data_IF_614478215326
#
_entry.id   IF_614478215326
#
_cell.length_a   1.000
_cell.length_b   1.000
_cell.length_c   1.000
_cell.angle_alpha   90.00
_cell.angle_beta   90.00
_cell.angle_gamma   90.00
#
_symmetry.space_group_name_H-M   'P 1'
#
loop_
_entity.id
_entity.type
_entity.pdbx_description
1 polymer ?
#
# COMPACT_ATOMS: atom_id res chain seq x y z
N UNK A 1 -49.11 22.37 -13.98
CA UNK A 1 -48.52 21.07 -14.34
C UNK A 1 -47.85 20.40 -13.24
N UNK A 2 -48.44 19.73 -12.78
CA UNK A 2 -47.28 19.02 -11.42
C UNK A 2 -46.46 18.53 -11.83
N UNK A 3 -45.40 18.93 -11.19
CA UNK A 3 -44.20 17.75 -11.16
C UNK A 3 -43.69 16.88 -9.65
N UNK A 4 -43.54 15.53 -9.85
CA UNK A 4 -43.42 14.51 -8.63
C UNK A 4 -42.04 14.59 -8.60
N UNK A 5 -41.57 14.63 -7.98
CA UNK A 5 -39.67 14.09 -7.34
C UNK A 5 -39.92 13.08 -6.68
N UNK A 6 -39.63 11.98 -6.62
CA UNK A 6 -39.04 10.97 -5.99
C UNK A 6 -37.81 10.86 -5.40
N UNK A 7 -37.44 11.04 -4.13
CA UNK A 7 -36.39 11.07 -3.26
C UNK A 7 -35.93 9.87 -2.37
N UNK A 8 -35.12 9.75 -1.68
CA UNK A 8 -34.48 9.08 -0.95
C UNK A 8 -34.07 9.81 -0.05
N UNK A 9 -34.22 9.39 1.29
CA UNK A 9 -33.21 9.93 2.42
C UNK A 9 -31.86 9.41 2.73
N UNK A 10 -30.57 10.24 2.53
CA UNK A 10 -29.57 9.19 2.69
C UNK A 10 -28.60 9.17 4.15
N UNK A 11 -29.02 10.85 4.67
CA UNK A 11 -28.28 10.88 6.06
C UNK A 11 -29.04 12.44 6.12
N UNK A 12 -28.40 12.70 7.39
CA UNK A 12 -28.66 14.20 7.87
C UNK A 12 -27.29 14.96 8.51
N UNK A 13 -27.19 15.93 8.85
CA UNK A 13 -26.48 16.77 9.50
C UNK A 13 -26.56 17.05 10.82
N UNK A 14 -25.75 17.00 11.76
CA UNK A 14 -25.55 16.79 12.98
C UNK A 14 -24.08 17.11 13.60
N UNK A 15 -24.32 18.66 14.23
CA UNK A 15 -23.03 19.28 14.70
C UNK A 15 -21.93 19.30 13.44
N UNK A 16 -22.32 19.61 12.14
CA UNK A 16 -22.01 20.11 10.83
C UNK A 16 -21.01 18.75 10.94
N UNK A 17 -21.34 17.63 11.30
CA UNK A 17 -21.16 16.24 10.60
C UNK A 17 -22.08 15.81 9.52
N UNK A 18 -22.11 15.14 8.46
CA UNK A 18 -22.55 14.07 8.09
C UNK A 18 -22.98 12.89 8.84
N UNK A 19 -24.07 12.33 8.44
CA UNK A 19 -23.91 11.06 9.57
C UNK A 19 -25.51 10.23 8.19
N UNK A 20 -24.44 9.17 8.44
CA UNK A 20 -25.82 8.22 6.89
C UNK A 20 -26.81 7.78 8.12
N UNK A 21 -28.12 7.04 7.63
CA UNK A 21 -29.43 6.97 7.77
C UNK A 21 -30.42 7.77 8.37
N UNK A 22 -31.49 7.54 8.84
CA UNK A 22 -32.48 9.12 8.97
C UNK A 22 -33.16 8.69 10.46
N UNK A 23 -32.60 10.10 11.06
CA UNK A 23 -32.81 10.62 12.09
C UNK A 23 -34.34 10.87 12.11
N UNK A 24 -34.98 11.37 11.19
CA UNK A 24 -36.01 11.92 11.77
C UNK A 24 -36.96 11.77 10.27
N UNK A 25 -38.47 11.42 10.07
CA UNK A 25 -39.08 11.72 9.00
C UNK A 25 -39.34 12.83 8.39
N UNK A 26 -39.63 13.34 7.29
CA UNK A 26 -40.14 14.82 6.80
C UNK A 26 -41.69 14.78 7.19
N UNK A 27 -42.42 15.20 7.35
CA UNK A 27 -43.78 15.27 7.57
C UNK A 27 -44.27 15.64 6.18
N UNK A 28 -45.56 15.88 6.11
CA UNK A 28 -46.59 15.99 4.79
C UNK A 28 -46.35 17.62 5.24
N UNK A 29 -46.14 18.57 3.90
CA UNK A 29 -45.83 19.47 3.58
C UNK A 29 -44.85 20.59 4.79
N UNK A 30 -43.64 19.82 4.73
CA UNK A 30 -41.99 20.48 4.95
C UNK A 30 -41.90 20.47 3.76
N UNK A 31 -41.41 21.73 4.21
CA UNK A 31 -40.26 22.81 3.09
C UNK A 31 -38.98 22.10 2.40
N UNK A 32 -38.88 21.49 1.08
CA UNK A 32 -37.44 21.36 0.58
C UNK A 32 -36.71 22.23 0.40
N UNK A 33 -35.47 22.19 0.39
CA UNK A 33 -34.55 23.68 0.08
C UNK A 33 -33.21 22.72 -0.64
N UNK A 34 -32.74 23.41 -1.66
CA UNK A 34 -31.55 22.82 -2.25
C UNK A 34 -30.13 23.25 -1.33
N UNK A 35 -29.35 21.65 -1.01
CA UNK A 35 -28.31 21.98 -0.19
C UNK A 35 -27.67 23.13 -0.66
N UNK A 36 -26.89 24.01 0.97
CA UNK A 36 -25.95 25.03 0.26
C UNK A 36 -24.30 24.26 -0.01
N UNK A 37 -23.81 25.15 -0.21
CA UNK A 37 -22.62 25.02 -0.74
C UNK A 37 -21.62 24.51 0.70
N UNK A 38 -21.60 24.55 1.80
CA UNK A 38 -21.56 24.09 2.75
C UNK A 38 -22.24 22.91 3.40
N UNK A 39 -23.38 22.66 3.67
CA UNK A 39 -23.37 21.65 3.55
C UNK A 39 -23.24 20.70 2.55
N UNK A 40 -23.36 20.66 1.46
CA UNK A 40 -22.57 19.93 0.09
C UNK A 40 -21.71 19.49 1.10
N UNK A 41 -20.37 20.23 0.97
CA UNK A 41 -19.16 20.15 1.69
C UNK A 41 -19.37 18.92 2.51
N UNK A 42 -19.85 19.50 3.95
CA UNK A 42 -20.45 18.48 4.59
C UNK A 42 -20.61 17.01 4.40
N UNK A 43 -21.21 16.78 3.56
CA UNK A 43 -21.53 15.66 2.70
C UNK A 43 -20.65 14.57 1.72
N UNK A 44 -19.55 15.39 1.22
CA UNK A 44 -18.71 15.40 0.56
C UNK A 44 -17.38 15.21 1.22
N UNK A 45 -17.28 16.03 2.15
CA UNK A 45 -16.00 15.62 2.85
C UNK A 45 -15.60 14.68 3.76
N UNK A 46 -15.39 13.56 3.43
CA UNK A 46 -14.94 12.23 4.12
C UNK A 46 -14.10 12.67 5.30
N UNK A 47 -13.33 13.58 5.79
CA UNK A 47 -12.57 13.62 6.70
C UNK A 47 -13.10 13.90 8.48
N UNK A 48 -14.60 14.85 8.14
CA UNK A 48 -14.84 15.75 9.13
C UNK A 48 -14.18 16.65 9.36
N UNK A 49 -14.92 17.87 10.27
CA UNK A 49 -14.42 19.47 10.26
C UNK A 49 -12.90 19.43 11.08
N UNK A 50 -12.38 20.02 10.48
CA UNK A 50 -11.13 20.58 10.99
C UNK A 50 -9.90 19.71 10.55
N UNK A 51 -9.75 18.75 10.20
CA UNK A 51 -9.18 17.70 9.58
C UNK A 51 -8.01 18.42 8.34
N UNK A 52 -6.94 17.64 8.02
CA UNK A 52 -6.63 17.86 6.92
C UNK A 52 -7.07 17.12 5.54
N UNK A 53 -6.89 17.46 4.70
CA UNK A 53 -7.43 16.47 3.60
C UNK A 53 -7.16 16.88 2.03
N UNK A 54 -6.90 15.73 1.11
CA UNK A 54 -6.88 15.66 0.14
C UNK A 54 -7.92 16.02 -0.98
N UNK A 55 -7.85 16.87 -2.07
CA UNK A 55 -8.86 16.81 -3.52
C UNK A 55 -8.36 15.39 -4.09
N UNK A 56 -9.31 14.65 -4.38
CA UNK A 56 -8.84 13.11 -4.96
C UNK A 56 -9.50 13.56 -6.82
N UNK A 57 -11.22 14.64 -6.73
CA UNK A 57 -11.39 15.09 -8.48
C UNK A 57 -12.24 16.16 -7.96
N UNK A 58 -13.39 15.76 -8.36
CA UNK A 58 -14.80 16.80 -8.53
C UNK A 58 -16.31 15.76 -8.79
N UNK A 59 -17.08 16.12 -8.41
CA UNK A 59 -18.15 15.21 -8.59
C UNK A 59 -18.65 15.26 -10.14
N UNK A 60 -19.51 14.13 -10.62
CA UNK A 60 -19.38 13.65 -12.28
C UNK A 60 -20.57 15.04 -12.45
N UNK A 61 -21.36 14.79 -11.92
CA UNK A 61 -22.70 15.89 -11.95
C UNK A 61 -22.51 17.34 -11.92
N UNK A 62 -21.61 18.10 -10.97
CA UNK A 62 -21.00 19.31 -10.46
C UNK A 62 -19.44 19.27 -11.00
N UNK A 63 -19.13 19.44 -11.55
CA UNK A 63 -17.61 19.78 -11.72
C UNK A 63 -16.82 20.59 -11.07
N UNK A 64 -17.76 21.55 -10.40
CA UNK A 64 -17.38 22.64 -9.33
C UNK A 64 -17.26 22.34 -7.97
N UNK A 65 -17.60 21.10 -7.59
CA UNK A 65 -17.84 20.54 -6.29
C UNK A 65 -16.68 19.71 -6.70
N UNK A 66 -15.30 19.83 -5.40
CA UNK A 66 -14.63 19.17 -5.26
C UNK A 66 -14.70 17.48 -4.04
N UNK A 67 -14.12 16.57 -4.97
CA UNK A 67 -14.13 15.71 -3.67
C UNK A 67 -12.77 15.28 -2.24
N UNK A 68 -13.25 15.82 -1.35
CA UNK A 68 -11.92 15.84 -0.63
C UNK A 68 -12.06 14.90 0.40
N UNK A 69 -11.03 14.12 0.47
CA UNK A 69 -10.73 12.77 1.56
C UNK A 69 -9.84 13.50 2.42
N UNK A 70 -10.01 12.85 3.72
CA UNK A 70 -9.26 12.98 5.11
C UNK A 70 -8.25 12.33 5.00
N UNK A 71 -6.60 12.96 5.24
CA UNK A 71 -5.26 12.35 5.21
C UNK A 71 -5.66 11.24 6.14
N UNK A 72 -5.98 11.32 7.33
CA UNK A 72 -5.48 10.23 8.41
C UNK A 72 -6.24 9.29 8.56
N UNK A 73 -7.72 9.72 7.55
CA UNK A 73 -8.54 8.22 7.62
C UNK A 73 -8.03 7.22 6.45
N UNK A 74 -7.66 7.87 5.03
CA UNK A 74 -7.42 7.55 4.05
C UNK A 74 -5.84 6.65 4.28
N UNK A 75 -4.90 7.45 4.65
CA UNK A 75 -3.85 6.69 4.70
C UNK A 75 -3.39 5.69 6.39
N UNK A 76 -4.43 5.60 7.02
CA UNK A 76 -4.27 5.10 8.48
C UNK A 76 -4.73 3.56 8.05
N UNK A 77 -5.28 3.25 7.10
CA UNK A 77 -5.66 2.02 6.89
C UNK A 77 -5.43 1.64 5.14
N UNK A 78 -5.64 0.03 4.95
CA UNK A 78 -6.02 -0.05 3.78
C UNK A 78 -6.68 0.49 2.69
N UNK A 79 -6.15 0.87 1.79
CA UNK A 79 -7.23 1.52 0.21
C UNK A 79 -7.10 0.64 -0.62
N UNK A 80 -8.63 0.35 -1.19
CA UNK A 80 -8.81 -1.18 -2.67
C UNK A 80 -9.71 -0.06 -3.71
N UNK A 81 -9.08 -0.16 -4.68
CA UNK A 81 -9.16 0.56 -5.91
C UNK A 81 -9.71 -0.53 -7.13
N UNK A 82 -10.66 -0.53 -7.09
CA UNK A 82 -11.39 -1.25 -7.85
C UNK A 82 -12.12 -0.56 -9.10
N UNK A 83 -11.96 -1.69 -10.20
CA UNK A 83 -12.52 -1.29 -11.65
C UNK A 83 -12.41 -2.15 -12.69
N UNK A 84 -12.94 -1.79 -13.80
CA UNK A 84 -12.42 -2.64 -15.37
C UNK A 84 -11.33 -2.13 -15.58
N UNK A 85 -10.69 -2.47 -16.90
CA UNK A 85 -9.69 -2.14 -17.53
C UNK A 85 -10.20 -0.64 -18.15
N UNK A 86 -9.16 0.27 -18.27
CA UNK A 86 -9.55 1.64 -18.66
C UNK A 86 -10.16 2.52 -17.89
N UNK A 87 -11.03 2.14 -16.57
CA UNK A 87 -11.98 2.85 -15.78
C UNK A 87 -10.94 3.81 -14.72
N UNK A 88 -9.41 4.41 -14.95
CA UNK A 88 -8.42 4.94 -14.19
C UNK A 88 -8.35 4.51 -13.20
N UNK A 89 -8.59 3.48 -12.69
CA UNK A 89 -7.83 2.83 -11.27
C UNK A 89 -6.24 3.43 -11.10
N UNK A 90 -5.39 3.01 -12.12
CA UNK A 90 -3.98 3.44 -11.69
C UNK A 90 -4.10 5.12 -11.25
N UNK A 91 -4.57 5.86 -12.76
CA UNK A 91 -5.12 6.94 -12.29
C UNK A 91 -5.23 7.72 -11.13
N UNK A 92 -5.91 7.17 -10.49
CA UNK A 92 -6.60 7.42 -9.24
C UNK A 92 -5.75 7.41 -8.31
N UNK A 93 -4.89 6.16 -8.54
CA UNK A 93 -3.70 5.93 -7.29
C UNK A 93 -3.13 7.08 -7.46
N UNK A 94 -2.77 7.50 -8.73
CA UNK A 94 -1.54 8.10 -8.58
C UNK A 94 -2.15 9.32 -8.14
N UNK A 95 -2.72 9.82 -8.82
CA UNK A 95 -3.51 10.88 -8.12
C UNK A 95 -3.73 11.01 -6.18
N UNK A 96 -4.34 10.24 -5.80
CA UNK A 96 -4.20 10.37 -4.30
C UNK A 96 -2.75 10.39 -3.85
N UNK A 97 -1.91 9.64 -4.01
CA UNK A 97 -0.43 9.80 -3.66
C UNK A 97 0.14 11.59 -3.98
N UNK A 98 0.11 11.93 -5.56
CA UNK A 98 0.19 12.92 -5.19
C UNK A 98 0.19 14.28 -5.10
N UNK A 99 -1.53 13.87 -4.37
CA UNK A 99 -2.02 15.33 -3.76
C UNK A 99 -1.33 14.94 -2.44
N UNK A 100 -1.15 13.60 -1.80
CA UNK A 100 -0.46 13.27 -0.74
C UNK A 100 1.06 14.53 -0.76
N UNK A 101 1.51 14.18 -1.45
CA UNK A 101 3.48 14.69 -1.93
C UNK A 101 3.39 16.06 -1.40
N UNK A 102 2.18 16.73 -2.80
CA UNK A 102 1.97 18.06 -2.96
C UNK A 102 1.56 18.59 -1.57
N UNK A 103 0.59 18.29 -0.94
CA UNK A 103 0.15 18.78 0.28
C UNK A 103 1.27 18.92 1.81
N UNK A 104 2.09 18.05 1.38
CA UNK A 104 3.49 17.78 2.64
C UNK A 104 4.35 17.69 1.84
N UNK A 105 4.61 18.77 0.70
CA UNK A 105 6.16 19.15 -0.12
C UNK A 105 6.55 20.74 0.97
N UNK A 106 5.95 20.87 1.59
CA UNK A 106 7.15 21.73 2.41
C UNK A 106 7.48 21.11 4.09
N UNK A 107 6.51 20.13 4.37
CA UNK A 107 6.77 19.39 5.53
C UNK A 107 8.38 18.78 5.60
N UNK A 108 9.19 19.27 6.26
CA UNK A 108 10.32 18.68 6.52
C UNK A 108 10.72 17.17 7.52
N UNK A 109 9.77 16.84 8.48
CA UNK A 109 9.52 15.79 9.00
C UNK A 109 8.80 15.05 8.43
N UNK A 110 7.86 15.02 7.29
CA UNK A 110 7.62 14.19 6.23
C UNK A 110 8.70 13.77 5.25
N UNK A 111 9.19 14.57 4.93
CA UNK A 111 10.31 14.61 3.82
C UNK A 111 11.27 13.74 4.38
N UNK A 112 11.67 13.52 6.11
CA UNK A 112 12.93 12.60 6.69
C UNK A 112 12.16 11.57 7.27
N UNK A 113 10.75 11.68 7.34
CA UNK A 113 10.38 10.26 8.21
C UNK A 113 9.63 9.37 7.64
N UNK A 114 8.89 9.64 6.23
CA UNK A 114 7.77 9.04 5.66
C UNK A 114 8.93 8.21 4.57
N UNK A 115 8.60 7.15 4.01
CA UNK A 115 8.69 6.02 2.97
C UNK A 115 7.30 5.93 2.68
N UNK A 116 7.65 5.47 1.23
CA UNK A 116 6.72 4.88 0.43
C UNK A 116 7.22 3.63 -0.57
N UNK A 117 7.05 2.61 -1.00
CA UNK A 117 7.69 1.68 -1.26
C UNK A 117 5.95 1.73 -2.80
N UNK A 118 6.65 1.46 -4.09
CA UNK A 118 5.68 1.27 -5.21
C UNK A 118 6.08 0.18 -5.95
N UNK A 119 5.12 -1.14 -5.84
CA UNK A 119 5.46 -2.28 -6.86
C UNK A 119 4.80 -1.99 -8.12
N UNK A 120 5.34 -1.32 -9.41
CA UNK A 120 4.68 -1.11 -10.71
C UNK A 120 5.33 -2.43 -11.79
N UNK A 121 4.24 -3.10 -11.97
CA UNK A 121 4.45 -4.29 -12.66
C UNK A 121 4.18 -4.19 -13.89
N UNK A 122 3.31 -2.65 -14.01
CA UNK A 122 3.33 -2.47 -15.94
C UNK A 122 3.99 -0.87 -16.08
N UNK A 123 4.53 -0.62 -15.11
CA UNK A 123 5.54 1.43 -15.99
C UNK A 123 4.93 2.18 -15.63
N UNK A 124 3.26 2.09 -14.83
CA UNK A 124 2.43 3.33 -15.04
C UNK A 124 3.23 4.19 -14.04
N UNK A 125 4.02 3.95 -12.61
CA UNK A 125 4.21 4.92 -12.07
C UNK A 125 5.52 5.48 -12.31
N UNK A 126 6.52 4.80 -12.83
CA UNK A 126 8.43 4.34 -12.80
C UNK A 126 7.97 6.11 -13.86
N UNK A 127 7.28 6.09 -14.63
CA UNK A 127 7.55 7.15 -16.03
C UNK A 127 8.08 8.75 -14.67
N UNK A 128 8.83 9.58 -15.98
CA UNK A 128 9.29 10.83 -15.62
C UNK A 128 7.78 11.67 -14.91
N UNK A 129 8.11 11.88 -13.47
CA UNK A 129 7.48 13.29 -12.50
C UNK A 129 6.08 12.48 -12.31
N UNK A 130 5.90 11.11 -12.70
CA UNK A 130 4.66 10.73 -12.77
C UNK A 130 3.95 10.91 -11.27
N UNK A 131 4.11 10.27 -10.00
CA UNK A 131 3.86 10.79 -9.14
C UNK A 131 4.14 11.64 -8.09
N UNK A 132 5.64 11.91 -8.46
CA UNK A 132 6.41 12.78 -7.18
C UNK A 132 7.56 12.86 -8.61
N UNK A 133 8.32 14.17 -8.31
CA UNK A 133 9.13 14.49 -8.59
C UNK A 133 10.52 13.09 -8.73
N UNK A 134 11.49 13.21 -10.08
CA UNK A 134 12.64 12.57 -9.91
C UNK A 134 13.82 12.35 -9.26
N UNK A 135 13.90 13.67 -8.17
CA UNK A 135 14.71 13.84 -7.63
C UNK A 135 14.43 13.43 -6.11
N UNK A 136 12.82 13.23 -5.70
CA UNK A 136 12.51 12.65 -4.62
C UNK A 136 12.11 10.93 -4.71
N UNK A 137 11.92 10.65 -6.01
CA UNK A 137 11.94 8.88 -6.11
C UNK A 137 13.48 7.95 -6.28
N UNK A 138 13.55 6.86 -6.43
CA UNK A 138 14.32 6.00 -6.60
C UNK A 138 13.82 4.82 -7.31
N UNK A 139 13.78 4.75 -8.60
CA UNK A 139 13.20 3.46 -9.90
C UNK A 139 14.46 2.74 -9.77
N UNK A 140 13.96 1.33 -9.48
CA UNK A 140 14.22 0.22 -9.78
C UNK A 140 13.73 -1.32 -10.87
N UNK A 141 14.48 -0.62 -12.27
CA UNK A 141 13.90 -1.51 -13.45
C UNK A 141 14.24 -3.31 -13.69
N UNK A 142 13.43 -3.97 -12.45
CA UNK A 142 13.71 -5.07 -12.26
C UNK A 142 13.49 -5.96 -13.52
N UNK A 143 14.52 -7.14 -13.93
CA UNK A 143 13.77 -7.76 -14.82
C UNK A 143 14.27 -9.21 -14.87
N UNK A 144 12.90 -10.08 -14.21
CA UNK A 144 13.92 -11.64 -13.72
C UNK A 144 13.74 -12.17 -15.06
N UNK A 145 13.81 -12.07 -16.46
CA UNK A 145 14.31 -12.57 -17.43
C UNK A 145 15.22 -12.57 -18.28
N UNK A 146 16.13 -11.60 -17.61
CA UNK A 146 17.20 -11.34 -18.16
C UNK A 146 18.40 -10.42 -17.26
N UNK A 147 19.68 -10.85 -17.23
CA UNK A 147 20.26 -10.04 -16.46
C UNK A 147 20.51 -8.93 -16.61
N UNK A 148 20.05 -8.04 -17.02
CA UNK A 148 20.24 -6.67 -18.11
C UNK A 148 19.62 -5.42 -16.50
N UNK A 149 18.48 -5.72 -16.12
CA UNK A 149 18.20 -5.59 -15.04
C UNK A 149 18.83 -4.86 -13.68
N UNK A 150 17.88 -3.71 -13.17
CA UNK A 150 18.67 -3.36 -11.46
C UNK A 150 18.72 -4.15 -10.71
N UNK A 151 19.46 -4.40 -9.83
CA UNK A 151 19.58 -5.62 -8.34
C UNK A 151 18.72 -4.61 -7.10
N UNK A 152 18.25 -4.79 -6.28
CA UNK A 152 17.74 -4.82 -5.39
C UNK A 152 19.01 -5.45 -4.10
N UNK A 153 19.28 -3.97 -3.41
CA UNK A 153 20.84 -4.50 -2.75
C UNK A 153 20.28 -5.30 -1.67
N UNK A 154 20.34 -6.43 -0.82
CA UNK A 154 20.22 -6.73 -0.10
C UNK A 154 21.74 -6.87 0.91
N UNK A 155 21.16 -6.51 2.40
CA UNK A 155 22.27 -6.91 3.74
C UNK A 155 22.43 -8.42 4.00
N UNK A 156 24.11 -8.64 4.08
CA UNK A 156 24.53 -10.04 4.37
C UNK A 156 23.55 -10.34 5.35
N UNK A 157 22.82 -9.92 6.72
CA UNK A 157 22.28 -10.50 7.84
C UNK A 157 20.96 -10.62 6.83
N UNK A 158 20.40 -9.86 6.21
CA UNK A 158 19.24 -10.24 5.52
C UNK A 158 19.03 -11.57 4.40
N UNK A 159 20.11 -11.67 3.97
CA UNK A 159 20.13 -12.93 3.05
C UNK A 159 20.10 -13.80 3.87
N UNK A 160 20.85 -13.14 5.16
CA UNK A 160 20.53 -15.23 6.20
C UNK A 160 19.51 -14.79 7.36
N UNK A 161 18.39 -14.55 6.25
CA UNK A 161 16.55 -14.48 7.09
C UNK A 161 15.95 -15.81 6.69
N UNK A 162 15.42 -16.97 7.09
CA UNK A 162 14.74 -17.91 7.30
C UNK A 162 13.74 -17.84 5.98
N UNK A 163 12.99 -16.38 6.30
CA UNK A 163 11.72 -15.88 5.34
C UNK A 163 12.37 -16.14 3.77
N UNK A 164 13.19 -14.91 4.11
CA UNK A 164 13.83 -14.65 2.66
C UNK A 164 14.48 -15.63 1.75
N UNK A 165 15.00 -16.88 2.44
CA UNK A 165 15.75 -17.65 1.44
C UNK A 165 14.71 -18.79 1.38
N UNK A 166 13.67 -19.03 2.10
CA UNK A 166 12.60 -20.10 1.75
C UNK A 166 11.77 -19.40 0.83
N UNK A 167 11.26 -18.19 0.56
CA UNK A 167 10.73 -17.63 -0.33
C UNK A 167 11.59 -17.76 -2.05
N UNK A 168 12.94 -17.52 -1.73
CA UNK A 168 13.86 -17.84 -2.99
C UNK A 168 13.80 -19.11 -3.10
N UNK A 169 13.98 -19.85 -2.26
CA UNK A 169 14.17 -21.72 -2.64
C UNK A 169 12.95 -22.16 -3.17
N UNK A 170 11.70 -21.74 -2.96
CA UNK A 170 10.28 -22.01 -3.09
C UNK A 170 10.50 -22.88 -2.10
N UNK A 171 10.67 -23.16 -0.88
CA UNK A 171 10.89 -23.92 0.05
C UNK A 171 9.33 -24.24 0.77
N UNK A 172 9.05 -25.66 0.89
CA UNK A 172 7.75 -25.96 1.75
C UNK A 172 7.69 -25.90 3.22
N UNK A 173 6.37 -25.63 3.48
CA UNK A 173 6.82 -25.37 5.16
C UNK A 173 6.90 -26.90 6.11
N UNK A 174 6.95 -27.93 5.61
CA UNK A 174 6.98 -28.98 6.46
C UNK A 174 8.48 -29.76 6.65
N UNK A 175 9.16 -30.10 5.06
CA UNK A 175 10.38 -30.28 5.04
C UNK A 175 12.11 -29.31 4.86
N UNK A 176 11.55 -28.65 3.65
CA UNK A 176 12.69 -27.62 3.50
C UNK A 176 12.61 -26.26 4.39
N UNK A 177 11.48 -26.17 4.59
CA UNK A 177 11.77 -24.52 5.86
C UNK A 177 12.83 -24.77 6.78
N UNK A 178 12.75 -26.14 7.62
CA UNK A 178 13.06 -26.40 8.76
C UNK A 178 14.56 -26.67 8.22
N UNK A 179 15.11 -27.51 7.51
CA UNK A 179 16.37 -27.85 6.62
C UNK A 179 16.89 -25.85 6.61
N UNK A 180 16.16 -25.63 6.37
CA UNK A 180 16.96 -23.91 6.12
C UNK A 180 17.00 -23.93 7.01
N UNK A 181 16.63 -23.80 8.26
CA UNK A 181 16.48 -23.05 9.50
C UNK A 181 17.75 -23.81 10.17
N UNK A 182 17.92 -24.70 9.75
CA UNK A 182 18.62 -25.34 10.83
C UNK A 182 19.94 -25.22 9.92
N UNK A 183 19.84 -25.05 8.58
CA UNK A 183 21.66 -24.63 7.83
C UNK A 183 21.90 -22.92 8.25
N UNK A 184 21.11 -22.01 8.29
CA UNK A 184 21.59 -21.11 8.66
C UNK A 184 21.97 -21.00 9.98
N UNK A 185 21.12 -21.51 11.09
CA UNK A 185 21.82 -21.80 12.62
C UNK A 185 23.57 -22.22 12.80
N UNK A 186 23.77 -23.51 12.06
CA UNK A 186 24.42 -24.13 11.34
C UNK A 186 25.35 -22.81 11.23
N UNK A 187 25.41 -21.98 9.99
CA UNK A 187 26.11 -21.37 9.42
C UNK A 187 26.80 -19.94 10.53
N UNK A 188 26.03 -19.49 10.78
CA UNK A 188 25.60 -18.87 12.10
C UNK A 188 26.95 -19.07 13.24
N UNK A 189 26.81 -20.71 13.54
CA UNK A 189 27.24 -21.12 14.71
C UNK A 189 29.21 -21.61 14.09
N UNK A 190 29.22 -21.43 13.10
CA UNK A 190 30.77 -21.72 12.70
C UNK A 190 31.75 -20.97 12.44
N UNK A 191 30.95 -19.50 12.65
CA UNK A 191 31.89 -17.97 12.86
C UNK A 191 32.47 -18.03 11.24
N UNK A 192 32.28 -17.95 10.08
CA UNK A 192 32.36 -17.69 9.15
C UNK A 192 33.89 -17.99 8.32
N UNK A 193 34.42 -19.07 9.56
CA UNK A 193 35.69 -19.49 9.21
C UNK A 193 35.39 -20.32 8.11
N UNK A 194 35.79 -20.52 6.41
CA UNK A 194 35.93 -21.24 5.52
C UNK A 194 36.37 -22.82 6.36
N UNK A 195 37.39 -22.77 6.92
CA UNK A 195 38.06 -24.18 7.19
C UNK A 195 37.29 -25.00 8.25
N UNK A 196 36.65 -23.92 9.53
CA UNK A 196 35.81 -24.93 10.36
C UNK A 196 34.25 -25.15 9.57
N UNK A 197 34.08 -24.49 8.42
CA UNK A 197 33.14 -25.32 7.56
C UNK A 197 33.05 -26.40 6.66
N UNK A 198 34.63 -26.30 6.29
CA UNK A 198 34.86 -28.10 5.17
C UNK A 198 34.94 -28.63 5.92
N UNK A 199 36.03 -28.40 7.66
CA UNK A 199 35.93 -29.81 8.28
C UNK A 199 34.43 -30.57 8.83
N UNK A 200 33.64 -29.35 8.97
CA UNK A 200 32.18 -29.66 9.55
C UNK A 200 32.01 -30.52 8.46
N UNK A 201 31.80 -30.07 7.57
CA UNK A 201 30.85 -31.16 6.45
C UNK A 201 31.95 -32.30 5.80
N UNK A 202 33.26 -32.67 6.06
CA UNK A 202 33.45 -33.23 6.49
C UNK A 202 33.74 -34.75 7.19
N UNK A 203 33.22 -34.15 8.33
CA UNK A 203 32.61 -34.73 9.31
C UNK A 203 31.13 -35.63 9.56
N UNK A 204 30.62 -34.33 9.22
CA UNK A 204 28.96 -34.84 8.32
C UNK A 204 29.05 -35.90 7.30
N UNK A 205 29.75 -35.97 6.76
CA UNK A 205 29.97 -36.90 5.51
C UNK A 205 30.57 -38.35 5.77
N UNK A 206 31.47 -38.19 6.25
CA UNK A 206 32.25 -39.45 7.16
C UNK A 206 31.68 -39.86 8.04
N UNK A 207 30.66 -39.04 9.08
CA UNK A 207 29.68 -40.01 9.61
C UNK A 207 27.98 -40.66 9.03
N UNK A 208 28.00 -40.09 8.04
CA UNK A 208 26.78 -40.57 6.99
C UNK A 208 27.14 -42.36 6.33
N UNK A 209 28.42 -41.77 5.97
CA UNK A 209 29.29 -42.79 5.37
C UNK A 209 29.43 -44.21 6.65
N UNK A 210 30.29 -44.15 7.86
CA UNK A 210 29.77 -45.02 8.45
C UNK A 210 28.36 -45.79 8.81
N UNK A 211 27.42 -44.83 8.78
CA UNK A 211 26.52 -45.41 9.09
C UNK A 211 25.84 -45.81 8.25
N UNK A 212 25.95 -46.06 7.19
CA UNK A 212 25.63 -46.66 5.77
C UNK A 212 26.30 -47.94 5.83
N UNK A 213 27.68 -48.45 6.27
CA UNK A 213 28.34 -49.56 6.24
C UNK A 213 27.74 -50.26 7.19
N UNK A 214 26.83 -50.29 8.26
CA UNK A 214 26.02 -50.70 9.27
C UNK A 214 25.17 -51.26 9.30
N UNK A 215 24.26 -51.25 7.87
CA UNK A 215 23.24 -52.03 7.11
C UNK A 215 23.68 -52.82 6.12
#
# INVERSE_FOLDING_TARGET
>A
INRTLIVKLIGFIDNQTFRRGVNELPLIDNECHLLTTEEFDLIHTFAGSGKETIEVGHLANDSLVPVNLGIGKLFSSHIGIFGNTGSGKSYTLAKIYRQLFTHYSGNSAFKENAQFLFFDFNGEYSSHNSIISDSDKKVYKLNTRKDNGDKIPLADDDFLDINLLSIFSNATEKTQRPFIARSIDLYKKIDKDENKFRNFLKKQIKDILIMSDKV
#
